data_IF_308461685064
#
_entry.id   IF_308461685064
#
_cell.length_a   1.000
_cell.length_b   1.000
_cell.length_c   1.000
_cell.angle_alpha   90.00
_cell.angle_beta   90.00
_cell.angle_gamma   90.00
#
_symmetry.space_group_name_H-M   'P 1'
#
loop_
_entity.id
_entity.type
_entity.pdbx_description
1 polymer ?
#
# COMPACT_ATOMS: atom_id res chain seq x y z
N UNK A 1 -40.52 -1.69 24.78
CA UNK A 1 -39.83 -2.01 23.41
C UNK A 1 -38.56 -1.70 23.09
N UNK A 2 -38.05 -2.67 22.69
CA UNK A 2 -36.63 -3.17 21.84
C UNK A 2 -36.11 -2.16 20.88
N UNK A 3 -34.67 -1.92 20.66
CA UNK A 3 -33.78 -2.29 19.71
C UNK A 3 -33.81 -1.06 18.47
N UNK A 4 -33.10 -0.32 18.43
CA UNK A 4 -32.25 0.64 17.23
C UNK A 4 -31.43 1.31 17.60
N UNK A 5 -30.07 0.65 17.70
CA UNK A 5 -28.84 1.06 17.63
C UNK A 5 -28.50 0.33 16.21
N UNK A 6 -28.62 1.14 15.03
CA UNK A 6 -27.85 1.04 14.19
C UNK A 6 -26.95 0.88 14.05
N UNK A 7 -25.55 -0.21 14.81
CA UNK A 7 -24.45 -0.07 14.46
C UNK A 7 -23.80 -0.21 13.11
N UNK A 8 -23.52 1.15 12.81
CA UNK A 8 -23.07 1.62 11.52
C UNK A 8 -22.15 0.17 11.04
N UNK A 9 -22.86 -0.70 9.79
CA UNK A 9 -21.64 -1.84 9.32
C UNK A 9 -20.25 -1.27 9.00
N UNK A 10 -19.49 -1.51 9.42
CA UNK A 10 -18.05 -1.66 9.46
C UNK A 10 -17.40 -1.53 7.65
N UNK A 11 -16.57 -0.45 8.20
CA UNK A 11 -16.12 -0.48 6.52
C UNK A 11 -14.41 -1.76 5.92
N UNK A 12 -14.59 -2.39 5.31
CA UNK A 12 -13.29 -2.77 5.15
C UNK A 12 -12.33 -1.81 5.18
N UNK A 13 -11.11 -1.96 5.80
CA UNK A 13 -9.61 -1.27 6.38
C UNK A 13 -8.21 -2.19 6.45
N UNK A 14 -7.28 -1.07 6.10
CA UNK A 14 -6.41 -1.50 6.34
C UNK A 14 -5.38 -0.68 6.90
N UNK A 15 -4.87 -0.93 8.44
CA UNK A 15 -4.51 0.08 9.58
C UNK A 15 -5.73 1.26 10.15
N UNK A 16 -6.98 0.99 9.63
CA UNK A 16 -8.13 1.67 9.58
C UNK A 16 -8.31 2.70 8.27
N UNK A 17 -7.51 2.20 7.71
CA UNK A 17 -7.23 3.42 6.27
C UNK A 17 -8.66 2.45 5.07
N UNK A 18 -9.75 3.15 5.21
CA UNK A 18 -10.59 2.04 4.14
C UNK A 18 -9.90 2.06 2.65
N UNK A 19 -10.44 0.68 2.59
CA UNK A 19 -10.09 -0.27 1.14
C UNK A 19 -11.43 -0.50 0.16
N UNK A 20 -11.34 -0.30 -1.30
CA UNK A 20 -12.22 -0.68 -1.99
C UNK A 20 -11.99 -2.08 -2.94
N UNK A 21 -11.24 -2.73 -2.49
CA UNK A 21 -10.17 -4.25 -2.68
C UNK A 21 -8.82 -3.79 -3.05
N UNK A 22 -8.57 -2.93 -3.21
CA UNK A 22 -6.96 -2.75 -3.65
C UNK A 22 -6.51 -1.51 -2.86
N UNK A 23 -4.93 -1.45 -2.46
CA UNK A 23 -4.37 -0.53 -1.87
C UNK A 23 -2.86 -0.57 -2.03
N UNK A 24 -2.04 0.32 -1.98
CA UNK A 24 -0.69 0.03 -2.16
C UNK A 24 0.08 0.64 -0.82
N UNK A 25 1.44 0.11 -0.58
CA UNK A 25 2.46 0.27 0.16
C UNK A 25 3.38 1.24 -0.54
N UNK A 26 3.56 2.95 -0.63
CA UNK A 26 4.65 3.74 -0.88
C UNK A 26 5.71 3.56 -0.27
N UNK A 27 6.83 3.43 -1.08
CA UNK A 27 7.98 3.86 -0.02
C UNK A 27 9.41 4.73 -0.68
N UNK A 28 10.24 5.02 -0.27
CA UNK A 28 11.19 5.62 -0.82
C UNK A 28 12.25 4.49 -0.41
N UNK A 29 12.87 3.79 -1.97
CA UNK A 29 13.62 2.54 -1.86
C UNK A 29 15.68 3.46 -1.23
N UNK A 30 15.58 2.75 0.15
CA UNK A 30 16.56 3.35 0.57
C UNK A 30 17.75 3.33 -0.41
N UNK A 31 18.55 2.59 -0.91
CA UNK A 31 19.78 1.79 -1.42
C UNK A 31 19.92 2.65 -2.80
N UNK A 32 18.54 2.83 -3.57
CA UNK A 32 18.21 3.58 -5.01
C UNK A 32 17.76 5.08 -4.96
N UNK A 33 17.04 5.79 -3.75
CA UNK A 33 16.70 6.95 -3.76
C UNK A 33 15.20 6.73 -4.09
N UNK A 34 14.93 5.48 -4.52
CA UNK A 34 13.94 6.30 -5.69
C UNK A 34 12.48 5.59 -5.08
N UNK A 35 11.45 6.41 -5.14
CA UNK A 35 10.04 6.41 -5.02
C UNK A 35 9.06 5.40 -5.68
N UNK A 36 8.77 4.44 -5.13
CA UNK A 36 8.68 3.21 -5.10
C UNK A 36 7.10 2.49 -4.72
N UNK A 37 6.32 1.26 -5.23
CA UNK A 37 4.81 0.59 -4.26
C UNK A 37 5.12 -0.28 -4.74
N UNK A 38 4.37 -1.24 -3.57
CA UNK A 38 3.89 -2.40 -3.74
C UNK A 38 2.35 -2.57 -3.75
N UNK A 39 1.74 -3.16 -4.92
CA UNK A 39 0.63 -3.37 -5.41
C UNK A 39 -0.35 -4.29 -5.03
N UNK A 40 -1.08 -3.89 -3.87
CA UNK A 40 -2.01 -5.29 -3.76
C UNK A 40 -3.39 -5.36 -3.82
N UNK A 41 -3.66 -6.04 -3.72
CA UNK A 41 -5.35 -6.39 -3.99
C UNK A 41 -5.59 -7.35 -2.45
N UNK A 42 -7.30 -6.89 -2.08
CA UNK A 42 -7.53 -7.94 -1.27
C UNK A 42 -8.78 -8.94 -1.47
N UNK A 43 -8.47 -10.12 -1.33
CA UNK A 43 -9.24 -11.67 -1.79
C UNK A 43 -9.21 -12.31 -0.45
N UNK A 44 -10.39 -12.75 0.19
CA UNK A 44 -10.96 -13.42 0.95
C UNK A 44 -9.84 -12.66 2.28
N UNK A 45 -10.05 -11.54 2.44
CA UNK A 45 -9.25 -11.23 3.90
C UNK A 45 -7.99 -11.06 3.77
N UNK A 46 -7.01 -11.48 2.12
CA UNK A 46 -5.92 -11.57 2.53
C UNK A 46 -5.59 -10.96 1.72
N UNK A 47 -4.06 -10.09 1.52
CA UNK A 47 -3.16 -9.53 0.75
C UNK A 47 -2.71 -10.13 -0.48
N UNK A 48 -3.36 -9.64 -1.46
CA UNK A 48 -2.35 -10.49 -2.96
C UNK A 48 -1.30 -9.59 -3.52
N UNK A 49 -0.26 -9.41 -3.36
CA UNK A 49 0.60 -8.35 -3.79
C UNK A 49 0.55 -9.10 -5.29
N UNK A 50 0.23 -8.05 -6.06
CA UNK A 50 0.24 -8.77 -7.88
C UNK A 50 1.37 -7.72 -8.52
N UNK A 51 2.26 -6.59 -8.20
CA UNK A 51 3.16 -5.66 -8.85
C UNK A 51 3.96 -4.90 -8.10
N UNK A 52 4.97 -4.56 -8.41
CA UNK A 52 5.70 -3.42 -7.97
C UNK A 52 6.15 -2.15 -8.78
N UNK A 53 5.86 -1.02 -8.36
CA UNK A 53 6.10 0.01 -9.38
C UNK A 53 7.12 0.93 -8.69
N UNK A 54 8.06 1.67 -9.63
CA UNK A 54 8.98 2.35 -9.35
C UNK A 54 9.82 3.46 -10.59
N UNK A 55 9.94 4.75 -10.05
CA UNK A 55 10.51 5.62 -10.34
C UNK A 55 12.25 4.92 -11.65
N UNK A 56 12.85 4.08 -10.32
CA UNK A 56 14.20 3.56 -11.44
C UNK A 56 13.44 2.01 -11.79
N UNK A 57 14.01 1.64 -12.44
CA UNK A 57 14.13 0.56 -13.21
C UNK A 57 14.93 -0.69 -12.42
N UNK A 58 15.64 -0.37 -11.32
CA UNK A 58 16.85 -1.12 -10.64
C UNK A 58 16.54 -1.45 -9.30
N UNK A 59 15.27 -0.79 -8.99
CA UNK A 59 14.49 -1.39 -7.64
C UNK A 59 13.72 -2.69 -8.57
N UNK A 60 13.17 -2.63 -9.61
CA UNK A 60 12.50 -4.06 -9.87
C UNK A 60 13.83 -5.35 -10.13
N UNK A 61 14.76 -5.16 -10.62
CA UNK A 61 15.79 -6.06 -10.26
C UNK A 61 16.17 -6.68 -8.76
N UNK A 62 16.35 -5.29 -7.89
CA UNK A 62 16.10 -5.56 -6.09
C UNK A 62 15.49 -6.90 -5.62
N UNK A 63 14.22 -6.66 -6.36
CA UNK A 63 13.30 -7.88 -5.66
C UNK A 63 13.65 -9.36 -6.18
N UNK A 64 14.39 -9.10 -7.08
CA UNK A 64 14.97 -10.32 -8.04
C UNK A 64 13.56 -11.43 -7.83
N UNK A 65 12.66 -10.99 -8.65
CA UNK A 65 11.33 -12.07 -8.60
C UNK A 65 10.88 -12.35 -10.17
N UNK A 66 9.91 -13.22 -10.33
CA UNK A 66 9.87 -13.51 -11.88
C UNK A 66 8.62 -12.60 -12.36
N UNK A 67 8.45 -11.83 -13.92
CA UNK A 67 7.25 -11.43 -14.11
C UNK A 67 7.72 -10.25 -15.19
N UNK A 68 6.56 -10.06 -15.79
CA UNK A 68 6.42 -9.12 -16.92
C UNK A 68 6.81 -7.58 -16.64
N UNK A 69 7.93 -6.75 -17.39
CA UNK A 69 8.45 -5.74 -17.45
C UNK A 69 7.36 -4.58 -18.14
N UNK A 70 7.05 -3.88 -17.68
CA UNK A 70 5.99 -2.72 -18.64
C UNK A 70 6.75 -0.96 -17.94
N UNK A 71 5.98 -0.26 -18.42
CA UNK A 71 5.65 1.09 -18.59
C UNK A 71 4.63 1.48 -18.04
N UNK A 72 4.22 2.15 -17.08
CA UNK A 72 2.73 2.96 -16.65
C UNK A 72 2.55 3.96 -17.50
N UNK A 73 1.31 5.06 -17.50
CA UNK A 73 0.80 5.83 -18.42
C UNK A 73 1.91 7.06 -18.24
N UNK A 74 2.01 7.34 -16.46
CA UNK A 74 2.69 8.17 -15.96
C UNK A 74 4.52 7.44 -16.01
N UNK A 75 4.84 6.66 -16.90
CA UNK A 75 6.04 6.79 -16.75
C UNK A 75 7.13 5.91 -15.87
N UNK A 76 6.62 5.16 -15.14
CA UNK A 76 7.13 4.57 -13.76
C UNK A 76 7.46 3.26 -14.84
N UNK A 77 8.68 2.38 -14.16
CA UNK A 77 8.62 0.76 -14.17
C UNK A 77 8.12 0.27 -13.62
N UNK A 78 7.17 -0.93 -14.22
CA UNK A 78 6.21 -1.89 -13.56
C UNK A 78 7.02 -3.10 -13.54
N UNK A 79 6.93 -4.26 -12.41
CA UNK A 79 6.80 -5.51 -12.46
C UNK A 79 5.54 -5.92 -12.20
N UNK A 80 5.22 -6.68 -13.03
CA UNK A 80 3.71 -7.60 -12.79
C UNK A 80 4.70 -9.12 -12.46
N UNK A 81 4.16 -9.33 -11.47
CA UNK A 81 4.49 -10.66 -10.91
C UNK A 81 3.74 -11.75 -11.43
N UNK A 82 4.71 -12.87 -11.79
CA UNK A 82 4.15 -13.73 -12.63
C UNK A 82 3.43 -15.05 -11.79
N UNK A 83 3.96 -15.10 -10.34
CA UNK A 83 3.12 -15.56 -9.49
C UNK A 83 2.63 -14.62 -8.52
N UNK A 84 1.34 -13.79 -8.51
CA UNK A 84 0.77 -12.86 -7.17
C UNK A 84 1.42 -13.91 -5.69
N UNK A 85 1.75 -12.98 -4.70
CA UNK A 85 1.96 -13.08 -3.62
C UNK A 85 1.00 -12.86 -2.36
N UNK A 86 0.34 -14.24 -1.89
CA UNK A 86 -0.35 -13.83 -1.07
C UNK A 86 -0.10 -13.95 0.48
N UNK A 87 -0.30 -13.25 1.51
CA UNK A 87 -0.54 -12.64 2.81
C UNK A 87 -1.56 -12.98 3.25
N UNK A 88 -1.89 -13.25 5.03
CA UNK A 88 -2.49 -12.85 5.78
C UNK A 88 -2.38 -11.32 6.71
N UNK A 89 -1.23 -11.24 6.98
CA UNK A 89 -0.34 -10.21 7.18
C UNK A 89 0.54 -9.78 6.71
N UNK A 90 1.12 -8.47 6.66
CA UNK A 90 2.15 -7.47 6.30
C UNK A 90 2.99 -7.35 7.89
N UNK A 91 3.78 -7.79 8.22
CA UNK A 91 4.71 -7.30 9.20
C UNK A 91 6.01 -6.20 8.15
N UNK A 92 6.09 -4.94 8.27
CA UNK A 92 6.89 -3.98 7.79
C UNK A 92 7.31 -3.29 9.07
N UNK A 93 8.92 -3.25 8.63
CA UNK A 93 9.66 -2.50 9.66
C UNK A 93 9.89 -1.02 8.61
N UNK A 94 9.38 0.20 9.75
CA UNK A 94 9.13 1.09 8.63
C UNK A 94 10.08 2.22 9.78
N UNK A 95 10.56 3.26 9.01
CA UNK A 95 11.75 4.13 9.48
C UNK A 95 11.14 5.60 8.54
N UNK A 96 11.74 6.74 9.15
CA UNK A 96 11.98 8.07 8.24
C UNK A 96 11.92 7.95 6.95
N UNK A 97 13.55 7.23 6.60
CA UNK A 97 13.89 7.22 5.77
C UNK A 97 13.19 6.82 4.54
N UNK A 98 12.78 5.23 4.75
CA UNK A 98 11.82 4.73 3.41
C UNK A 98 10.42 5.53 3.90
N UNK A 99 10.57 6.08 4.64
CA UNK A 99 8.48 6.56 4.31
C UNK A 99 7.21 5.91 3.86
N UNK A 100 7.68 5.27 4.41
CA UNK A 100 5.97 4.03 3.89
C UNK A 100 4.85 4.21 4.86
N UNK A 101 4.48 4.70 3.31
CA UNK A 101 2.91 5.23 3.83
C UNK A 101 1.92 4.05 2.96
N UNK A 102 0.79 4.18 3.77
CA UNK A 102 -0.42 3.55 3.08
C UNK A 102 -1.49 4.15 2.12
N UNK A 103 -1.86 3.87 0.99
CA UNK A 103 -2.12 4.51 -0.52
C UNK A 103 -3.84 3.84 -0.29
N UNK A 104 -4.65 4.26 -0.43
CA UNK A 104 -6.31 3.35 -0.98
C UNK A 104 -7.12 4.51 -1.51
N UNK A 105 -7.96 4.72 -2.39
CA UNK A 105 -8.93 5.89 -2.30
C UNK A 105 -9.17 7.03 -1.94
N UNK A 106 -8.07 7.68 -2.16
CA UNK A 106 -7.42 9.43 -2.28
C UNK A 106 -6.84 9.11 -0.81
N UNK A 107 -6.76 8.51 -0.10
CA UNK A 107 -5.78 8.91 1.18
C UNK A 107 -4.90 8.47 1.19
N UNK A 108 -4.07 8.69 2.49
CA UNK A 108 -2.80 8.53 3.07
C UNK A 108 -2.40 8.35 4.32
N UNK A 109 -1.99 7.08 4.49
CA UNK A 109 -1.63 6.95 5.76
C UNK A 109 0.01 6.40 5.87
N UNK A 110 0.68 7.47 7.13
CA UNK A 110 2.59 7.47 7.07
C UNK A 110 1.88 6.00 8.05
N UNK A 111 3.13 5.29 7.63
CA UNK A 111 3.06 3.76 8.90
C UNK A 111 5.06 4.01 9.36
N UNK A 112 5.44 5.31 9.15
CA UNK A 112 6.55 5.37 9.58
C UNK A 112 6.43 5.97 10.92
N UNK A 113 7.81 6.43 12.27
CA UNK A 113 7.75 7.11 13.46
C UNK A 113 8.70 8.27 13.11
N UNK A 114 8.01 9.18 13.56
CA UNK A 114 8.96 10.84 13.48
C UNK A 114 10.72 10.41 13.67
N UNK A 115 11.25 9.39 13.96
CA UNK A 115 12.24 8.98 14.51
C UNK A 115 13.01 7.69 14.70
N UNK A 116 13.91 6.90 14.40
CA UNK A 116 13.73 5.67 14.33
C UNK A 116 13.71 4.85 13.83
N UNK A 117 13.16 3.65 14.17
CA UNK A 117 12.30 2.42 13.30
C UNK A 117 11.17 2.06 13.92
N UNK A 118 10.03 1.48 13.49
CA UNK A 118 8.74 1.39 14.08
C UNK A 118 8.13 -0.33 13.31
N UNK A 119 8.12 -1.82 14.34
CA UNK A 119 7.50 -2.94 13.53
C UNK A 119 5.77 -2.43 13.41
N UNK A 120 4.75 -2.22 11.84
CA UNK A 120 3.79 -2.18 11.94
C UNK A 120 3.22 -3.14 11.40
N UNK A 121 2.10 -3.45 11.75
CA UNK A 121 1.55 -5.22 10.95
C UNK A 121 0.40 -4.29 10.67
N UNK A 122 0.12 -5.01 9.47
CA UNK A 122 -1.19 -4.96 8.77
C UNK A 122 -2.20 -5.89 8.50
N UNK A 123 -3.70 -6.00 8.63
CA UNK A 123 -4.40 -6.85 8.44
C UNK A 123 -5.29 -6.23 7.95
N UNK A 124 -6.47 -6.81 7.21
CA UNK A 124 -7.82 -6.55 6.59
C UNK A 124 -8.75 -6.71 7.96
N UNK A 125 -9.38 -5.74 8.44
CA UNK A 125 -9.93 -5.41 9.09
C UNK A 125 -11.73 -4.49 9.01
N UNK A 126 -12.50 -5.29 9.59
CA UNK A 126 -14.57 -4.06 9.57
C UNK A 126 -13.60 -3.18 10.76
N UNK A 127 -13.67 -1.58 10.45
CA UNK A 127 -14.06 -0.85 11.70
C UNK A 127 -14.26 0.02 11.24
N UNK A 128 -15.62 0.52 12.25
CA UNK A 128 -16.51 1.81 12.00
C UNK A 128 -15.49 3.13 12.28
N UNK A 129 -14.60 3.40 12.65
CA UNK A 129 -13.92 5.11 12.24
C UNK A 129 -12.53 4.68 11.39
N UNK A 130 -12.90 5.35 10.24
CA UNK A 130 -11.52 5.25 9.11
C UNK A 130 -10.77 6.89 10.05
N UNK A 131 -9.60 5.77 9.53
CA UNK A 131 -8.27 6.41 10.12
C UNK A 131 -7.39 7.71 8.07
N UNK A 132 -6.67 7.97 7.94
CA UNK A 132 -6.22 8.16 6.66
C UNK A 132 -6.37 10.30 6.73
N UNK A 133 -5.41 10.65 6.04
CA UNK A 133 -5.77 12.14 5.68
C UNK A 133 -5.83 12.16 3.78
N UNK A 134 -6.07 12.90 3.62
CA UNK A 134 -6.11 13.18 1.78
C UNK A 134 -4.85 13.35 1.67
N UNK A 135 -4.42 12.59 0.57
CA UNK A 135 -2.82 12.68 0.72
C UNK A 135 -2.17 13.55 -0.06
N UNK A 136 -1.32 14.03 0.36
CA UNK A 136 -0.49 15.46 0.27
C UNK A 136 0.39 15.68 -0.92
N UNK A 137 0.74 16.24 -1.75
CA UNK A 137 1.69 16.61 -2.40
C UNK A 137 3.08 16.39 -1.76
N UNK A 138 4.36 15.57 -2.29
CA UNK A 138 4.52 14.52 -3.45
C UNK A 138 3.73 13.54 -3.20
N UNK A 139 3.27 12.77 -2.14
CA UNK A 139 2.57 11.84 -2.18
C UNK A 139 1.32 11.99 -2.94
N UNK A 140 1.17 12.36 -3.95
CA UNK A 140 -0.23 11.81 -4.76
C UNK A 140 -0.31 11.08 -5.08
N UNK A 141 -1.06 9.70 -4.68
CA UNK A 141 -1.70 8.69 -5.62
C UNK A 141 -1.52 8.32 -6.93
N UNK A 142 -1.62 9.48 -7.93
CA UNK A 142 -1.48 9.40 -9.10
C UNK A 142 -0.34 8.78 -9.48
N UNK A 143 1.02 8.48 -8.91
CA UNK A 143 1.89 8.10 -9.11
C UNK A 143 1.74 6.60 -9.09
N UNK A 144 1.12 5.96 -7.91
CA UNK A 144 1.44 4.72 -7.57
C UNK A 144 0.07 4.21 -8.00
N UNK A 145 -1.14 4.76 -8.22
CA UNK A 145 -2.17 3.72 -7.85
C UNK A 145 -2.93 4.14 -8.69
N UNK A 146 -2.60 4.88 -10.47
CA UNK A 146 -3.08 5.26 -11.33
C UNK A 146 -2.29 3.65 -12.48
N UNK A 147 -1.69 3.01 -11.94
CA UNK A 147 -1.35 1.38 -12.60
C UNK A 147 -2.57 0.79 -13.22
N UNK A 148 -2.95 1.18 -13.95
CA UNK A 148 -4.01 -0.25 -14.11
C UNK A 148 -3.64 -1.07 -15.39
#
# INVERSE_FOLDING_TARGET
MALGSGGGAGRLTVNGLPIHQRFAIGYVHTVYQAPSAELFEVRDHRFTMWAIISTNDSVLDYYALAGTRSRTPNGLWMLRLAEPATYEELSLLTTPLGRRTLLAGGRCLPLYPASGAAEVRLAVELTPDPRGEPCLPPYSQSFFLNAA
#
